data_IF_122608423021
#
_entry.id   IF_122608423021
#
_cell.length_a   1.000
_cell.length_b   1.000
_cell.length_c   1.000
_cell.angle_alpha   90.00
_cell.angle_beta   90.00
_cell.angle_gamma   90.00
#
_symmetry.space_group_name_H-M   'P 1'
#
loop_
_entity.id
_entity.type
_entity.pdbx_description
1 polymer ?
#
# COMPACT_ATOMS: atom_id res chain seq x y z
N UNK A 1 -16.66 -4.02 -20.24
CA UNK A 1 -15.87 -4.21 -19.88
C UNK A 1 -14.50 -4.01 -20.11
N UNK A 2 -14.32 -5.14 -21.71
CA UNK A 2 -13.10 -4.66 -22.39
C UNK A 2 -12.95 -3.47 -22.86
N UNK A 3 -13.61 -3.05 -23.59
CA UNK A 3 -13.83 -1.33 -24.06
C UNK A 3 -12.80 -0.41 -23.24
N UNK A 4 -13.78 -0.37 -21.52
CA UNK A 4 -12.82 0.18 -20.78
C UNK A 4 -11.62 0.47 -20.24
N UNK A 5 -11.17 -1.07 -20.26
CA UNK A 5 -9.92 -1.77 -19.80
C UNK A 5 -8.97 -1.64 -21.03
N UNK A 6 -9.49 -1.37 -22.50
CA UNK A 6 -8.55 -1.14 -23.43
C UNK A 6 -8.17 0.06 -23.69
N UNK A 7 -9.28 1.04 -23.30
CA UNK A 7 -8.95 2.66 -23.32
C UNK A 7 -7.92 2.81 -22.32
N UNK A 8 -7.64 2.68 -21.12
CA UNK A 8 -6.76 2.78 -20.00
C UNK A 8 -5.52 1.44 -20.38
N UNK A 9 -5.21 0.96 -21.52
CA UNK A 9 -4.08 0.40 -21.56
C UNK A 9 -2.69 0.31 -21.46
N UNK A 10 -2.20 1.70 -21.89
CA UNK A 10 -1.31 2.67 -21.47
C UNK A 10 -0.85 2.63 -20.29
N UNK A 11 -1.59 3.09 -19.09
CA UNK A 11 -1.96 3.26 -17.99
C UNK A 11 -1.77 1.99 -17.74
N UNK A 12 -2.24 1.03 -17.83
CA UNK A 12 -2.14 -0.59 -17.21
C UNK A 12 -0.31 -1.33 -17.39
N UNK A 13 -0.13 -0.93 -19.09
CA UNK A 13 1.33 -1.15 -18.96
C UNK A 13 2.39 -0.04 -18.28
N UNK A 14 2.13 0.90 -18.30
CA UNK A 14 3.26 1.33 -17.76
C UNK A 14 3.19 1.23 -15.69
N UNK A 15 1.75 1.56 -15.41
CA UNK A 15 2.20 0.62 -14.22
C UNK A 15 2.38 -0.41 -13.60
N UNK A 16 2.66 -1.47 -14.67
CA UNK A 16 3.32 -2.67 -14.37
C UNK A 16 4.43 -2.59 -14.31
N UNK A 17 5.27 -2.25 -15.69
CA UNK A 17 6.52 -1.57 -15.55
C UNK A 17 6.97 -0.90 -14.10
N UNK A 18 6.43 -0.05 -13.49
CA UNK A 18 6.57 0.85 -12.35
C UNK A 18 6.64 -0.10 -11.45
N UNK A 19 5.77 -1.04 -11.25
CA UNK A 19 5.23 -2.15 -9.95
C UNK A 19 6.73 -3.07 -10.04
N UNK A 20 7.13 -3.69 -11.58
CA UNK A 20 8.50 -4.29 -11.36
C UNK A 20 9.89 -3.80 -10.84
N UNK A 21 9.64 -2.51 -11.57
CA UNK A 21 10.97 -1.39 -11.15
C UNK A 21 10.95 -1.15 -9.65
N UNK A 22 9.41 -0.85 -8.89
CA UNK A 22 9.99 -0.06 -7.27
C UNK A 22 10.03 -1.44 -6.47
N UNK A 23 9.06 -2.88 -6.93
CA UNK A 23 9.27 -3.77 -6.16
C UNK A 23 11.03 -4.43 -6.02
N UNK A 24 11.24 -4.67 -7.58
CA UNK A 24 12.81 -5.26 -7.74
C UNK A 24 13.97 -4.26 -6.60
N UNK A 25 13.83 -3.15 -6.80
CA UNK A 25 14.68 -2.03 -6.33
C UNK A 25 14.21 -1.78 -4.69
N UNK A 26 13.19 -2.14 -4.24
CA UNK A 26 13.02 -2.04 -2.79
C UNK A 26 13.76 -3.45 -2.34
N UNK A 27 13.57 -4.75 -2.69
CA UNK A 27 14.47 -5.85 -2.33
C UNK A 27 15.40 -5.60 -2.40
N UNK A 28 16.38 -5.20 -3.67
CA UNK A 28 17.55 -5.05 -3.80
C UNK A 28 18.38 -4.47 -3.00
N UNK A 29 17.86 -3.39 -2.98
CA UNK A 29 18.35 -2.70 -1.80
C UNK A 29 18.33 -3.21 -0.74
N UNK A 30 17.41 -3.75 0.39
CA UNK A 30 17.39 -4.45 1.50
C UNK A 30 18.62 -5.78 1.35
N UNK A 31 18.64 -6.79 0.36
CA UNK A 31 19.51 -7.88 -0.12
C UNK A 31 20.94 -7.06 -0.08
N UNK A 32 21.26 -5.97 -1.26
CA UNK A 32 22.51 -5.42 -1.16
C UNK A 32 23.32 -4.76 -0.13
N UNK A 33 22.34 -4.04 1.34
CA UNK A 33 22.44 -3.43 2.25
C UNK A 33 23.39 -4.40 3.18
N UNK A 34 22.71 -5.37 3.38
CA UNK A 34 23.28 -6.75 3.80
C UNK A 34 24.84 -6.98 3.40
N UNK A 35 24.86 -7.14 1.53
CA UNK A 35 26.35 -7.74 1.22
C UNK A 35 27.16 -6.49 1.13
N UNK A 36 27.15 -4.95 1.73
CA UNK A 36 27.63 -3.90 1.86
C UNK A 36 27.85 -3.67 3.57
N UNK A 37 27.51 -5.00 4.26
CA UNK A 37 28.01 -4.84 5.62
C UNK A 37 26.88 -3.43 6.72
N UNK A 38 26.13 -3.16 5.87
CA UNK A 38 25.00 -2.13 6.16
C UNK A 38 24.54 -2.09 7.81
N UNK A 39 25.32 -1.91 9.07
CA UNK A 39 23.96 -2.30 10.15
C UNK A 39 22.72 -2.56 9.99
N UNK A 40 22.12 -3.44 10.25
CA UNK A 40 20.34 -3.50 10.61
C UNK A 40 19.97 -2.20 10.69
N UNK A 41 20.50 -1.58 11.28
CA UNK A 41 19.91 -0.05 12.32
C UNK A 41 19.66 0.53 10.70
N UNK A 42 20.68 0.75 10.45
CA UNK A 42 21.34 1.70 9.24
C UNK A 42 20.26 1.26 8.15
N UNK A 43 20.41 0.13 7.51
CA UNK A 43 18.98 -0.20 6.79
C UNK A 43 17.93 -0.53 7.05
N UNK A 44 17.40 -0.44 8.62
CA UNK A 44 16.14 -0.04 8.84
C UNK A 44 15.64 1.86 8.84
N UNK A 45 16.55 2.58 9.12
CA UNK A 45 16.86 4.16 8.61
C UNK A 45 16.49 4.72 7.51
N UNK A 46 17.19 3.57 6.27
CA UNK A 46 17.60 3.65 4.78
C UNK A 46 16.16 3.48 4.41
N UNK A 47 14.76 2.32 4.60
CA UNK A 47 14.14 1.80 4.47
C UNK A 47 13.13 2.96 4.65
N UNK A 48 13.13 3.12 6.35
CA UNK A 48 11.98 4.01 6.74
C UNK A 48 11.90 5.51 6.01
N UNK A 49 13.45 5.87 5.07
CA UNK A 49 13.60 7.26 4.36
C UNK A 49 12.19 7.31 3.10
N UNK A 50 12.43 5.88 2.74
CA UNK A 50 11.19 5.71 1.30
C UNK A 50 9.72 6.22 2.51
N UNK A 51 9.13 6.08 2.87
CA UNK A 51 7.72 5.93 3.76
C UNK A 51 8.01 7.31 4.03
N UNK A 52 9.30 8.13 4.34
CA UNK A 52 9.46 9.88 4.41
C UNK A 52 8.60 10.58 3.19
N UNK A 53 9.43 9.65 1.71
CA UNK A 53 9.17 10.38 0.86
C UNK A 53 8.08 10.45 0.72
N UNK A 54 7.17 9.29 0.83
CA UNK A 54 5.79 8.49 0.34
C UNK A 54 4.87 9.80 1.10
N UNK A 55 4.56 9.76 2.36
CA UNK A 55 4.54 11.31 3.08
C UNK A 55 4.11 11.96 2.28
N UNK A 56 5.40 12.85 1.82
CA UNK A 56 5.98 14.17 1.50
C UNK A 56 5.40 14.38 0.51
N UNK A 57 4.91 13.12 -0.52
CA UNK A 57 4.12 13.13 -2.10
C UNK A 57 3.29 13.34 -2.09
N UNK A 58 2.57 12.68 -1.14
CA UNK A 58 0.96 13.00 -0.77
C UNK A 58 0.52 14.45 -0.45
N UNK A 59 1.49 14.73 0.07
CA UNK A 59 1.06 16.50 0.44
C UNK A 59 1.70 17.48 -0.60
N UNK A 60 2.58 17.18 -1.15
CA UNK A 60 3.10 17.77 -2.42
C UNK A 60 2.45 17.58 -3.58
N UNK A 61 2.26 16.30 -4.52
CA UNK A 61 2.23 16.13 -5.75
C UNK A 61 0.41 16.48 -5.75
N UNK A 62 -0.14 16.57 -5.08
CA UNK A 62 -1.82 17.11 -5.66
C UNK A 62 -1.41 18.14 -5.99
N UNK A 63 -0.93 19.03 -5.57
CA UNK A 63 -0.73 20.34 -5.71
C UNK A 63 -0.13 20.95 -6.82
N UNK A 64 0.91 19.98 -6.92
CA UNK A 64 1.81 20.21 -8.55
C UNK A 64 1.10 19.57 -9.73
N UNK A 65 0.38 18.54 -9.44
CA UNK A 65 -0.56 17.81 -10.66
C UNK A 65 -1.43 18.91 -11.15
N UNK A 66 -2.15 19.89 -10.03
CA UNK A 66 -2.63 21.11 -10.49
C UNK A 66 -2.16 22.28 -11.10
N UNK A 67 -1.13 22.18 -11.64
CA UNK A 67 -0.26 23.27 -11.73
C UNK A 67 -0.03 22.96 -13.03
N UNK A 68 0.68 21.62 -12.83
CA UNK A 68 1.59 21.78 -14.36
C UNK A 68 1.40 20.44 -15.04
N UNK A 69 -0.13 19.72 -14.55
CA UNK A 69 -0.77 18.82 -15.22
C UNK A 69 -0.04 17.46 -15.50
N UNK A 70 -0.43 16.29 -15.33
CA UNK A 70 -0.02 15.01 -15.03
C UNK A 70 0.60 14.26 -15.70
N UNK A 71 1.18 14.66 -17.33
CA UNK A 71 2.15 14.03 -17.71
C UNK A 71 3.01 14.36 -17.72
N UNK A 72 3.27 15.92 -17.30
CA UNK A 72 4.76 16.38 -17.37
C UNK A 72 5.12 15.77 -15.62
N UNK A 73 3.91 15.72 -14.57
CA UNK A 73 4.40 15.58 -13.31
C UNK A 73 4.88 13.81 -13.82
N UNK A 74 4.16 13.29 -14.19
CA UNK A 74 4.59 11.87 -14.47
C UNK A 74 6.22 11.81 -14.78
N UNK A 75 6.29 12.11 -16.35
CA UNK A 75 7.33 12.36 -16.76
C UNK A 75 9.12 12.95 -15.94
N UNK A 76 8.74 14.35 -14.90
CA UNK A 76 9.65 14.41 -14.15
C UNK A 76 9.90 13.67 -13.09
N UNK A 77 8.62 12.83 -12.41
CA UNK A 77 8.64 11.70 -11.20
C UNK A 77 9.37 10.87 -11.76
N UNK A 78 8.79 10.07 -12.92
CA UNK A 78 9.65 8.58 -13.46
C UNK A 78 11.30 8.97 -13.80
N UNK A 79 11.32 10.08 -14.34
CA UNK A 79 13.03 10.60 -14.63
C UNK A 79 13.95 10.26 -13.39
N UNK A 80 13.30 11.51 -12.11
CA UNK A 80 14.05 11.08 -11.30
C UNK A 80 14.09 9.83 -10.29
N UNK A 81 13.10 9.38 -10.51
CA UNK A 81 13.48 7.89 -9.57
C UNK A 81 14.20 6.88 -10.47
N UNK A 82 14.15 6.79 -12.25
CA UNK A 82 15.16 6.34 -12.58
C UNK A 82 16.50 6.94 -12.43
N UNK A 83 16.62 7.88 -12.11
CA UNK A 83 18.25 8.48 -12.07
C UNK A 83 18.44 7.93 -10.47
N UNK A 84 17.81 8.25 -9.49
CA UNK A 84 17.82 7.86 -8.33
C UNK A 84 18.00 6.23 -8.14
N UNK A 85 17.49 5.40 -8.87
CA UNK A 85 18.02 3.59 -8.87
C UNK A 85 19.02 3.89 -9.80
N UNK A 86 19.91 4.36 -10.35
CA UNK A 86 20.97 4.26 -11.06
C UNK A 86 21.95 4.39 -9.57
N UNK A 87 21.94 6.08 -8.98
CA UNK A 87 22.72 6.37 -8.00
C UNK A 87 22.64 5.55 -6.84
N UNK A 88 21.98 4.55 -6.68
CA UNK A 88 22.46 3.62 -5.52
C UNK A 88 23.02 2.60 -5.66
N UNK A 89 23.46 2.37 -7.45
CA UNK A 89 24.58 1.66 -7.55
C UNK A 89 26.11 2.57 -7.44
N UNK A 90 25.91 3.46 -7.78
CA UNK A 90 26.86 4.92 -7.88
C UNK A 90 27.59 5.19 -5.86
N UNK A 91 26.59 5.60 -5.51
CA UNK A 91 26.84 5.72 -3.95
C UNK A 91 26.50 5.16 -2.95
N UNK A 92 27.37 3.97 -2.38
CA UNK A 92 27.56 2.94 -1.45
C UNK A 92 27.78 3.75 -0.34
N UNK A 93 26.69 4.04 0.39
CA UNK A 93 27.22 4.83 1.50
C UNK A 93 25.50 4.98 2.24
N UNK A 94 25.54 4.69 3.59
CA UNK A 94 24.33 4.75 3.89
C UNK A 94 23.19 5.99 4.05
N UNK A 95 23.71 6.95 4.27
CA UNK A 95 23.04 8.68 3.87
C UNK A 95 22.73 8.91 2.30
N UNK A 96 23.48 8.34 1.86
CA UNK A 96 23.08 8.17 -0.01
C UNK A 96 22.14 7.90 -0.28
N UNK A 97 22.14 6.61 0.22
CA UNK A 97 20.69 5.20 0.06
C UNK A 97 19.49 5.70 0.90
N UNK A 98 19.88 6.69 2.13
CA UNK A 98 18.64 7.33 2.64
C UNK A 98 18.27 8.56 2.14
N UNK A 99 18.57 9.62 1.61
CA UNK A 99 18.48 10.08 0.39
C UNK A 99 17.71 9.75 -0.81
N UNK A 100 18.44 8.74 -1.36
CA UNK A 100 17.62 7.83 -2.58
C UNK A 100 16.52 7.55 -2.15
N UNK A 101 16.22 7.00 -1.22
CA UNK A 101 15.41 6.25 -0.77
C UNK A 101 14.01 6.94 -1.02
N UNK A 102 14.51 8.22 -0.16
CA UNK A 102 13.47 9.40 0.08
C UNK A 102 12.70 10.29 -1.37
N UNK A 103 13.65 10.57 -1.94
CA UNK A 103 13.94 10.56 -3.47
C UNK A 103 12.70 10.01 -4.10
N UNK A 104 12.77 8.14 -4.15
CA UNK A 104 12.48 7.31 -4.86
C UNK A 104 10.96 7.25 -4.05
N UNK A 105 11.01 7.22 -2.78
CA UNK A 105 9.24 6.65 -2.59
C UNK A 105 8.45 8.25 -2.35
N UNK A 106 9.06 9.79 -2.55
CA UNK A 106 8.45 10.62 -3.36
C UNK A 106 7.78 10.64 -4.81
N UNK A 107 8.78 10.04 -5.30
CA UNK A 107 8.10 9.48 -6.86
C UNK A 107 7.28 8.77 -6.94
N UNK A 108 7.70 7.48 -6.65
CA UNK A 108 6.67 6.63 -6.85
C UNK A 108 5.46 6.72 -5.95
N UNK A 109 5.31 7.46 -4.97
CA UNK A 109 4.15 7.86 -4.56
C UNK A 109 3.27 9.13 -5.20
N UNK A 110 3.99 10.22 -5.91
CA UNK A 110 3.35 11.10 -6.36
C UNK A 110 3.11 9.85 -7.91
N UNK A 111 3.47 9.00 -8.63
CA UNK A 111 3.46 8.70 -9.94
C UNK A 111 2.34 7.47 -9.80
N UNK A 112 1.66 6.64 -8.44
CA UNK A 112 0.54 6.30 -8.25
C UNK A 112 -0.47 7.22 -8.13
N UNK A 113 -0.33 8.18 -7.57
CA UNK A 113 -1.41 9.80 -7.16
C UNK A 113 -2.04 10.13 -8.96
N UNK A 114 -0.63 10.21 -9.65
CA UNK A 114 -1.29 10.46 -11.11
C UNK A 114 -1.96 9.32 -11.92
N UNK A 115 -1.44 8.11 -11.68
CA UNK A 115 -2.05 6.95 -12.29
C UNK A 115 -3.22 6.64 -12.04
N UNK A 116 -3.71 7.12 -10.67
CA UNK A 116 -4.78 6.54 -9.65
C UNK A 116 -5.89 7.94 -10.43
N UNK A 117 -5.59 9.20 -10.20
CA UNK A 117 -6.03 10.31 -11.28
C UNK A 117 -6.75 10.18 -12.20
N UNK A 118 -5.69 9.45 -12.88
CA UNK A 118 -6.21 9.50 -14.74
C UNK A 118 -7.40 8.14 -14.45
N UNK A 119 -7.18 6.92 -13.50
CA UNK A 119 -8.08 5.72 -13.94
C UNK A 119 -9.13 6.53 -13.55
N UNK A 120 -9.65 7.21 -12.42
CA UNK A 120 -10.50 7.70 -11.88
C UNK A 120 -11.39 8.67 -12.79
N UNK A 121 -11.15 9.17 -14.01
CA UNK A 121 -11.29 10.18 -14.58
C UNK A 121 -12.08 9.24 -15.56
N UNK A 122 -11.62 8.32 -16.28
CA UNK A 122 -11.95 7.57 -17.06
C UNK A 122 -12.98 6.36 -16.80
N UNK A 123 -12.80 6.23 -15.85
CA UNK A 123 -13.91 5.17 -15.02
C UNK A 123 -15.53 5.81 -14.79
N UNK A 124 -16.45 5.36 -15.49
CA UNK A 124 -17.73 5.43 -15.58
C UNK A 124 -17.96 4.70 -14.17
N UNK A 125 -19.46 4.86 -13.32
CA UNK A 125 -20.19 4.15 -12.45
C UNK A 125 -20.40 2.78 -12.35
N UNK A 126 -20.16 2.67 -13.76
CA UNK A 126 -20.18 0.80 -14.14
C UNK A 126 -19.08 0.41 -14.33
N UNK A 127 -17.98 1.35 -14.70
CA UNK A 127 -16.56 0.48 -15.06
C UNK A 127 -16.01 0.49 -13.94
N UNK A 128 -15.93 1.35 -13.28
CA UNK A 128 -15.25 1.93 -11.93
C UNK A 128 -14.60 0.46 -11.10
N UNK A 129 -15.52 -0.17 -10.78
CA UNK A 129 -15.21 -1.34 -10.09
C UNK A 129 -14.49 -2.58 -10.57
N UNK A 130 -14.57 -2.62 -11.96
CA UNK A 130 -13.63 -3.36 -12.98
C UNK A 130 -12.33 -2.99 -13.03
N UNK A 131 -11.89 -1.66 -13.03
CA UNK A 131 -10.92 -0.44 -13.80
C UNK A 131 -10.19 -0.97 -12.59
N UNK A 132 -10.27 -0.47 -11.14
CA UNK A 132 -9.81 -0.61 -9.93
C UNK A 132 -9.58 -2.00 -9.94
N UNK A 133 -10.64 -3.29 -10.08
CA UNK A 133 -9.77 -4.60 -9.53
C UNK A 133 -8.44 -5.11 -10.55
N UNK A 134 -8.41 -4.38 -12.30
CA UNK A 134 -7.12 -4.72 -12.93
C UNK A 134 -6.40 -3.57 -12.18
N UNK A 135 -6.63 -2.72 -11.91
CA UNK A 135 -5.74 -2.07 -10.79
C UNK A 135 -4.99 -2.74 -10.12
N UNK A 136 -5.71 -3.00 -9.20
CA UNK A 136 -5.06 -3.76 -7.89
C UNK A 136 -4.35 -5.36 -8.24
N UNK A 137 -5.00 -5.82 -9.17
CA UNK A 137 -4.16 -7.02 -10.27
C UNK A 137 -2.94 -6.44 -10.74
N UNK A 138 -2.74 -5.56 -11.30
CA UNK A 138 -1.39 -5.14 -11.98
C UNK A 138 -0.95 -4.44 -10.99
N UNK A 139 -1.04 -4.14 -9.83
CA UNK A 139 0.19 -3.39 -8.68
C UNK A 139 0.38 -4.81 -8.07
N UNK A 140 -0.01 -5.40 -7.08
CA UNK A 140 0.33 -6.46 -6.67
C UNK A 140 0.87 -7.21 -7.73
N UNK A 141 0.04 -7.48 -8.54
CA UNK A 141 1.11 -8.76 -9.20
C UNK A 141 1.98 -8.55 -10.14
N UNK A 142 2.64 -7.13 -10.76
CA UNK A 142 3.68 -6.29 -10.68
C UNK A 142 4.61 -6.50 -9.64
N UNK A 143 4.40 -6.09 -8.30
CA UNK A 143 5.15 -6.12 -7.31
C UNK A 143 5.80 -7.74 -6.92
N UNK A 144 4.60 -8.97 -6.77
CA UNK A 144 4.94 -10.17 -6.56
C UNK A 144 5.93 -10.81 -7.76
N UNK A 145 5.63 -10.09 -9.22
CA UNK A 145 6.47 -10.95 -10.39
C UNK A 145 8.13 -9.89 -10.20
N UNK A 146 8.08 -8.82 -9.86
CA UNK A 146 8.76 -8.20 -9.64
C UNK A 146 10.27 -8.72 -8.60
N UNK A 147 9.98 -10.01 -8.02
CA UNK A 147 10.88 -10.57 -6.87
C UNK A 147 11.41 -11.44 -7.92
N UNK A 148 10.84 -12.08 -9.09
CA UNK A 148 11.65 -13.12 -9.59
C UNK A 148 12.67 -12.40 -10.78
N UNK A 149 12.57 -11.11 -10.85
CA UNK A 149 13.78 -10.14 -11.32
C UNK A 149 15.15 -10.20 -10.32
N UNK A 150 15.13 -10.31 -9.33
CA UNK A 150 16.50 -10.45 -8.43
C UNK A 150 17.03 -11.46 -9.19
N UNK A 151 16.41 -12.92 -9.51
CA UNK A 151 17.14 -13.76 -10.24
C UNK A 151 18.04 -13.66 -11.65
N UNK A 152 18.00 -12.44 -12.48
CA UNK A 152 18.38 -12.52 -13.32
C UNK A 152 19.90 -11.93 -13.63
N UNK A 153 20.69 -11.18 -12.49
CA UNK A 153 21.51 -10.78 -12.09
C UNK A 153 22.26 -10.94 -11.24
N UNK A 154 23.46 -11.04 -10.89
CA UNK A 154 24.41 -10.77 -9.28
C UNK A 154 23.77 -9.81 -8.54
N UNK A 155 23.26 -9.72 -7.89
CA UNK A 155 22.78 -8.91 -6.35
C UNK A 155 23.72 -7.77 -6.11
N UNK A 156 24.90 -8.29 -6.13
CA UNK A 156 26.30 -7.37 -6.00
C UNK A 156 26.76 -5.78 -6.85
N UNK A 157 25.87 -6.24 -7.70
CA UNK A 157 26.18 -6.03 -9.48
C UNK A 157 25.13 -4.51 -9.76
N UNK A 158 25.51 -3.89 -10.63
CA UNK A 158 25.04 -2.38 -10.74
C UNK A 158 23.64 -2.91 -11.72
N UNK A 159 23.78 -4.35 -12.73
CA UNK A 159 22.94 -4.72 -13.52
C UNK A 159 21.86 -4.26 -13.28
N UNK A 160 20.99 -5.25 -11.86
CA UNK A 160 19.46 -4.76 -11.31
C UNK A 160 19.00 -3.16 -10.99
N UNK A 161 19.94 -2.64 -10.91
CA UNK A 161 19.49 -1.12 -10.43
C UNK A 161 19.72 -0.38 -11.68
N UNK A 162 20.33 -1.04 -12.59
CA UNK A 162 20.04 -0.01 -14.31
C UNK A 162 18.51 -1.21 -14.79
N UNK A 163 18.29 -2.28 -14.53
CA UNK A 163 17.20 -2.85 -14.91
C UNK A 163 15.96 -2.10 -13.96
N UNK A 164 15.33 -1.77 -13.14
CA UNK A 164 15.40 -1.22 -11.96
C UNK A 164 14.53 0.60 -13.14
N UNK A 165 15.91 0.86 -13.35
CA UNK A 165 16.14 2.68 -14.31
C UNK A 165 15.00 2.21 -15.26
N UNK A 166 15.66 1.29 -16.12
CA UNK A 166 14.86 0.97 -17.23
C UNK A 166 13.30 1.00 -17.12
N UNK A 167 13.31 -0.15 -16.31
CA UNK A 167 11.45 -0.44 -16.09
C UNK A 167 10.56 0.51 -15.75
N UNK A 168 11.63 1.54 -14.97
CA UNK A 168 10.82 3.00 -14.58
C UNK A 168 10.92 4.36 -15.87
N UNK A 169 11.96 4.00 -16.84
CA UNK A 169 11.66 4.82 -17.59
C UNK A 169 11.07 4.44 -18.52
N UNK A 170 11.13 3.18 -19.46
CA UNK A 170 10.21 2.51 -20.05
C UNK A 170 8.64 2.30 -19.63
N UNK A 171 8.18 2.77 -18.49
CA UNK A 171 7.07 2.94 -17.86
C UNK A 171 6.07 4.14 -18.36
N UNK A 172 7.27 5.03 -18.91
CA UNK A 172 6.72 6.28 -19.16
C UNK A 172 6.30 6.25 -21.06
N UNK A 173 6.80 5.39 -21.45
CA UNK A 173 6.19 5.63 -23.10
C UNK A 173 5.00 5.24 -23.39
N UNK A 174 4.43 4.31 -22.62
CA UNK A 174 2.95 4.15 -23.27
C UNK A 174 2.33 5.08 -22.87
N UNK A 175 2.50 6.28 -21.72
CA UNK A 175 1.84 6.73 -21.06
C UNK A 175 1.92 8.44 -21.96
N UNK A 176 3.10 8.22 -22.60
CA UNK A 176 3.14 10.03 -23.28
C UNK A 176 2.96 9.65 -24.77
N UNK A 177 2.65 8.22 -24.78
CA UNK A 177 2.32 8.21 -27.15
C UNK A 177 0.65 7.74 -26.60
N UNK A 178 -0.24 7.83 -25.26
CA UNK A 178 -1.46 8.14 -25.68
C UNK A 178 -2.00 9.35 -25.51
N UNK A 179 -3.13 9.10 -26.34
CA UNK A 179 -3.58 10.61 -27.19
C UNK A 179 -4.81 10.70 -25.97
N UNK A 180 -4.46 10.78 -24.53
CA UNK A 180 -5.84 11.01 -23.79
C UNK A 180 -5.19 12.37 -23.07
N UNK A 181 -7.20 12.98 -22.92
CA UNK A 181 -7.02 14.45 -21.92
C UNK A 181 -6.56 14.14 -21.25
N UNK A 182 -5.90 15.08 -20.62
CA UNK A 182 -5.63 15.54 -18.58
C UNK A 182 -7.24 15.68 -18.26
N UNK A 183 -6.68 14.87 -16.66
CA UNK A 183 -8.19 15.31 -16.16
C UNK A 183 -8.14 16.88 -15.40
N UNK A 184 -9.10 17.92 -15.12
CA UNK A 184 -9.46 18.47 -13.89
C UNK A 184 -8.93 17.67 -12.61
N UNK A 185 -8.26 18.10 -12.39
CA UNK A 185 -7.32 17.89 -10.45
C UNK A 185 -8.13 18.65 -9.72
N UNK A 186 -8.74 18.23 -8.51
CA UNK A 186 -8.75 19.31 -7.62
C UNK A 186 -8.63 18.41 -6.11
N UNK A 187 -7.45 18.91 -5.24
CA UNK A 187 -6.91 18.15 -3.92
C UNK A 187 -8.17 17.88 -3.27
N UNK A 188 -8.58 17.28 -2.61
CA UNK A 188 -9.77 17.34 -1.56
C UNK A 188 -9.21 17.72 -0.23
N UNK A 189 -9.80 18.35 0.74
CA UNK A 189 -9.05 18.78 2.20
C UNK A 189 -9.28 17.90 3.12
N UNK A 190 -8.21 18.11 3.66
CA UNK A 190 -7.95 16.24 5.40
C UNK A 190 -9.08 16.90 5.87
N UNK A 191 -9.69 15.90 6.25
CA UNK A 191 -10.55 15.89 7.55
C UNK A 191 -9.26 15.93 8.48
N UNK A 192 -9.71 16.94 9.66
CA UNK A 192 -8.87 17.29 10.89
C UNK A 192 -8.33 15.99 11.83
N UNK A 193 -7.39 15.58 12.16
CA UNK A 193 -6.88 14.40 12.69
C UNK A 193 -7.98 14.08 14.06
N UNK A 194 -7.83 15.49 14.89
CA UNK A 194 -8.65 15.58 15.92
C UNK A 194 -10.12 14.87 15.72
N UNK A 195 -10.81 15.53 14.42
CA UNK A 195 -12.10 14.92 14.64
C UNK A 195 -12.05 13.44 13.97
N UNK A 196 -11.13 13.41 13.01
CA UNK A 196 -11.00 11.75 12.58
C UNK A 196 -11.20 10.79 13.73
N UNK A 197 -10.25 11.12 14.90
CA UNK A 197 -10.11 10.44 16.18
C UNK A 197 -11.38 10.21 17.07
N UNK A 198 -12.39 11.28 16.90
CA UNK A 198 -13.36 11.48 17.70
C UNK A 198 -14.33 10.64 17.18
N UNK A 199 -14.72 10.49 16.04
CA UNK A 199 -15.57 9.63 14.83
C UNK A 199 -14.99 8.45 14.53
N UNK A 200 -13.50 8.26 14.51
CA UNK A 200 -13.17 6.31 14.47
C UNK A 200 -12.14 6.16 15.03
N UNK A 201 -11.51 6.14 16.28
CA UNK A 201 -10.58 5.96 16.97
C UNK A 201 -10.24 4.67 16.95
N UNK A 202 -10.87 3.57 16.34
CA UNK A 202 -10.42 2.03 15.96
C UNK A 202 -9.98 2.19 14.66
N UNK A 203 -10.61 2.88 13.41
CA UNK A 203 -10.21 3.16 12.07
C UNK A 203 -8.79 4.07 11.71
N UNK A 204 -8.92 5.05 13.09
CA UNK A 204 -7.44 5.86 12.87
C UNK A 204 -6.39 4.48 13.65
N UNK A 205 -6.77 4.44 14.90
CA UNK A 205 -5.28 3.52 15.15
C UNK A 205 -5.17 2.29 14.79
N UNK A 206 -5.93 1.36 14.01
CA UNK A 206 -5.79 1.04 13.45
C UNK A 206 -4.94 1.13 11.82
N UNK A 207 -5.39 2.30 11.37
CA UNK A 207 -4.55 2.70 9.65
C UNK A 207 -3.12 2.54 10.56
N UNK A 208 -2.66 3.55 11.72
CA UNK A 208 -1.39 3.65 12.03
C UNK A 208 -0.74 2.26 12.33
N UNK A 209 -1.62 1.37 12.96
CA UNK A 209 -0.71 -0.07 13.35
C UNK A 209 -0.29 -0.93 11.74
N UNK A 210 -1.64 -0.44 10.97
CA UNK A 210 -1.40 -1.45 9.78
C UNK A 210 -0.55 -0.73 8.65
N UNK A 211 -0.45 0.58 8.58
CA UNK A 211 0.67 0.98 8.04
C UNK A 211 2.12 0.49 8.77
N UNK A 212 2.41 0.96 9.74
CA UNK A 212 3.92 0.41 10.49
C UNK A 212 3.79 -1.44 10.36
N UNK A 213 3.10 -2.19 10.53
CA UNK A 213 3.34 -3.75 9.95
C UNK A 213 3.70 -3.52 8.34
N UNK A 214 2.45 -3.80 7.83
CA UNK A 214 2.50 -3.44 6.13
C UNK A 214 4.39 -2.91 5.20
N UNK A 215 4.23 -1.75 6.11
CA UNK A 215 5.90 -1.16 5.88
C UNK A 215 6.65 -1.97 6.51
N UNK A 216 6.97 -2.74 7.26
CA UNK A 216 7.70 -3.73 8.31
C UNK A 216 7.68 -5.12 7.24
N UNK A 217 6.54 -5.34 6.66
CA UNK A 217 6.63 -6.61 5.72
C UNK A 217 7.23 -6.18 3.99
N UNK A 218 6.62 -4.93 3.99
CA UNK A 218 7.52 -4.61 2.53
C UNK A 218 8.96 -4.66 2.53
N UNK A 219 9.31 -3.90 3.27
CA UNK A 219 10.54 -3.09 3.24
C UNK A 219 11.92 -4.19 4.17
N UNK A 220 11.09 -4.87 4.88
CA UNK A 220 12.40 -5.97 5.85
C UNK A 220 12.17 -7.01 5.21
N UNK A 221 11.23 -7.27 4.32
CA UNK A 221 10.97 -9.24 4.16
C UNK A 221 12.12 -9.43 4.03
N UNK A 222 12.82 -8.42 2.72
CA UNK A 222 13.85 -8.73 1.76
C UNK A 222 15.27 -9.03 2.76
N UNK A 223 15.58 -8.05 3.77
CA UNK A 223 16.22 -7.99 4.82
C UNK A 223 16.64 -9.38 5.92
N UNK A 224 15.22 -9.23 6.36
CA UNK A 224 15.12 -10.98 7.35
C UNK A 224 15.75 -11.72 6.69
N UNK A 225 14.90 -12.02 5.35
CA UNK A 225 15.33 -12.84 4.54
C UNK A 225 16.98 -13.26 4.10
N UNK A 226 17.55 -12.53 3.75
CA UNK A 226 18.95 -12.39 4.06
C UNK A 226 19.81 -13.03 5.05
N UNK A 227 19.10 -12.16 6.31
CA UNK A 227 20.09 -12.30 7.58
C UNK A 227 19.48 -13.79 8.03
N UNK A 228 18.59 -14.32 7.88
CA UNK A 228 18.58 -15.84 8.23
C UNK A 228 18.86 -16.98 6.64
N UNK A 229 19.60 -16.13 6.35
CA UNK A 229 21.14 -16.81 5.37
C UNK A 229 19.93 -17.58 3.46
N UNK A 230 18.66 -16.87 3.48
CA UNK A 230 17.89 -17.68 2.11
C UNK A 230 18.60 -16.92 0.79
N UNK A 231 18.92 -18.06 0.49
CA UNK A 231 19.24 -17.67 -1.15
C UNK A 231 18.35 -16.71 -2.27
N UNK A 232 18.64 -16.01 -2.52
CA UNK A 232 17.94 -15.13 -3.60
C UNK A 232 17.01 -15.18 -4.12
N UNK A 233 17.27 -16.54 -4.76
CA UNK A 233 15.51 -17.09 -5.29
C UNK A 233 14.93 -17.57 -4.66
N UNK A 234 14.98 -18.03 -3.18
CA UNK A 234 14.15 -18.21 -1.98
C UNK A 234 13.82 -17.19 -1.39
N UNK A 235 14.36 -15.85 -1.00
CA UNK A 235 13.97 -14.42 -0.50
C UNK A 235 13.05 -14.45 -2.02
N UNK A 236 12.87 -14.36 -2.95
CA UNK A 236 12.13 -13.85 -3.99
C UNK A 236 10.70 -14.56 -3.74
N UNK A 237 10.87 -16.13 -3.62
CA UNK A 237 9.50 -17.31 -3.16
C UNK A 237 9.17 -16.26 -1.50
N UNK A 238 9.54 -15.84 -0.64
CA UNK A 238 9.67 -15.08 0.39
C UNK A 238 8.68 -13.97 0.65
N UNK A 239 9.35 -13.14 -0.16
CA UNK A 239 8.47 -11.89 -0.21
C UNK A 239 7.39 -11.72 -1.22
N UNK A 240 7.37 -13.19 -2.43
CA UNK A 240 6.15 -13.11 -3.25
C UNK A 240 5.54 -13.39 -2.57
N UNK A 241 5.36 -14.02 -1.91
CA UNK A 241 4.57 -15.22 -0.82
C UNK A 241 3.32 -14.21 0.02
N UNK A 242 4.43 -13.55 0.93
CA UNK A 242 3.13 -12.28 1.26
C UNK A 242 2.71 -11.24 0.35
N UNK A 243 2.94 -10.65 -1.00
CA UNK A 243 1.84 -10.28 -1.91
C UNK A 243 0.59 -10.64 -2.23
N UNK A 244 1.31 -12.12 -2.67
CA UNK A 244 0.47 -13.01 -3.02
C UNK A 244 -0.80 -13.39 -2.06
N UNK A 245 -0.75 -13.97 -0.94
CA UNK A 245 -1.24 -13.59 0.49
C UNK A 245 -2.05 -12.51 0.17
N UNK A 246 -1.87 -11.13 0.43
CA UNK A 246 -2.54 -9.86 0.26
C UNK A 246 -3.19 -10.08 -0.71
N UNK A 247 -3.37 -10.25 -2.15
CA UNK A 247 -3.73 -10.31 -2.90
C UNK A 247 -5.12 -11.38 -2.82
N UNK A 248 -4.70 -12.70 -2.64
CA UNK A 248 -5.62 -13.79 -2.53
C UNK A 248 -6.96 -13.35 -1.59
N UNK A 249 -6.34 -12.81 -0.29
CA UNK A 249 -7.56 -12.84 0.96
C UNK A 249 -8.28 -11.27 0.93
N UNK A 250 -7.47 -10.20 -0.06
CA UNK A 250 -8.45 -8.87 -0.36
C UNK A 250 -9.71 -9.01 -0.48
N UNK A 251 -10.31 -9.73 -1.14
CA UNK A 251 -11.74 -10.19 -1.77
C UNK A 251 -12.40 -10.94 -0.53
N UNK A 252 -11.75 -12.07 0.12
CA UNK A 252 -12.75 -13.04 0.89
C UNK A 252 -12.67 -11.97 2.31
N UNK A 253 -11.77 -11.23 2.59
CA UNK A 253 -12.02 -10.57 4.02
C UNK A 253 -13.00 -9.43 3.74
N UNK A 254 -12.51 -8.93 2.52
CA UNK A 254 -13.46 -8.01 2.23
C UNK A 254 -15.20 -8.26 2.07
N UNK A 255 -15.44 -9.21 1.36
CA UNK A 255 -17.23 -9.96 1.50
C UNK A 255 -17.36 -10.49 2.84
N UNK A 256 -16.37 -10.77 3.96
CA UNK A 256 -16.57 -11.17 5.30
C UNK A 256 -16.99 -9.87 5.81
N UNK A 257 -16.49 -8.82 5.86
CA UNK A 257 -16.68 -7.64 6.30
C UNK A 257 -17.91 -6.91 5.97
N UNK A 258 -18.08 -7.21 4.96
CA UNK A 258 -19.59 -6.64 4.53
C UNK A 258 -20.76 -7.39 5.03
N UNK A 259 -20.78 -9.10 5.36
CA UNK A 259 -22.03 -9.28 5.68
C UNK A 259 -21.82 -9.99 7.25
N UNK A 260 -20.65 -9.25 8.01
CA UNK A 260 -20.43 -9.68 9.51
C UNK A 260 -20.35 -7.92 10.14
N UNK A 261 -20.52 -8.37 11.35
CA UNK A 261 -19.88 -6.80 12.29
C UNK A 261 -18.47 -6.48 11.76
N UNK A 262 -18.30 -5.50 11.39
CA UNK A 262 -16.63 -4.78 10.35
C UNK A 262 -16.11 -5.00 11.81
N UNK A 263 -16.10 -4.83 12.84
CA UNK A 263 -14.99 -4.74 14.02
C UNK A 263 -14.91 -5.85 14.46
N UNK A 264 -15.64 -7.08 14.22
CA UNK A 264 -15.44 -8.56 14.84
C UNK A 264 -14.61 -9.07 14.02
N UNK A 265 -14.98 -8.65 12.54
CA UNK A 265 -13.82 -9.01 11.45
C UNK A 265 -12.03 -8.64 11.77
N UNK A 266 -12.51 -7.30 11.69
CA UNK A 266 -11.15 -6.60 11.71
C UNK A 266 -10.20 -7.32 12.83
N UNK A 267 -11.44 -7.31 14.16
CA UNK A 267 -10.11 -7.93 15.31
C UNK A 267 -9.87 -9.57 15.30
N UNK A 268 -10.58 -10.00 14.21
CA UNK A 268 -10.69 -11.50 13.80
C UNK A 268 -9.12 -11.72 12.92
N UNK A 269 -9.34 -11.20 12.09
CA UNK A 269 -8.42 -10.97 11.31
C UNK A 269 -7.14 -10.27 12.07
N UNK A 270 -6.75 -9.11 12.41
CA UNK A 270 -6.07 -8.78 13.23
C UNK A 270 -5.03 -9.93 13.99
N UNK A 271 -5.46 -10.28 14.71
CA UNK A 271 -5.60 -11.64 15.78
C UNK A 271 -5.07 -12.31 15.29
N UNK A 272 -5.64 -13.29 13.87
CA UNK A 272 -5.10 -14.31 12.37
C UNK A 272 -3.96 -13.87 12.33
N UNK A 273 -3.18 -12.24 12.15
CA UNK A 273 -2.13 -11.83 11.67
C UNK A 273 -1.13 -12.06 12.50
N UNK A 274 -1.53 -11.94 14.05
CA UNK A 274 -0.34 -12.08 14.94
C UNK A 274 -0.34 -12.94 15.27
N UNK A 275 -0.93 -14.12 14.84
CA UNK A 275 -0.60 -15.42 15.22
C UNK A 275 -0.41 -16.14 14.01
N UNK A 276 -0.28 -15.77 12.62
CA UNK A 276 0.64 -16.10 11.55
C UNK A 276 1.91 -15.68 11.82
N UNK A 277 2.33 -14.47 12.55
CA UNK A 277 3.90 -14.25 12.70
C UNK A 277 4.47 -14.51 13.76
N UNK A 278 3.59 -15.34 14.81
CA UNK A 278 4.57 -15.88 15.78
C UNK A 278 4.37 -17.36 15.26
N UNK A 279 3.73 -17.93 14.20
CA UNK A 279 3.82 -19.05 13.56
C UNK A 279 5.15 -19.25 12.61
N UNK A 280 5.09 -17.96 11.66
CA UNK A 280 6.45 -17.77 10.73
C UNK A 280 7.39 -17.45 11.76
N UNK A 281 7.40 -17.18 12.53
CA UNK A 281 9.00 -17.21 13.60
C UNK A 281 9.16 -18.51 13.61
N UNK A 282 7.99 -19.40 14.48
CA UNK A 282 8.43 -20.79 14.77
C UNK A 282 8.51 -21.74 13.57
N UNK A 283 8.35 -21.24 12.30
CA UNK A 283 8.30 -22.16 10.87
C UNK A 283 9.66 -22.05 9.91
N UNK A 284 10.38 -20.64 11.01
CA UNK A 284 11.36 -20.18 10.29
C UNK A 284 12.93 -21.27 10.92
N UNK A 285 12.62 -21.54 11.83
CA UNK A 285 13.77 -23.03 11.92
C UNK A 285 13.67 -24.34 11.60
N UNK A 286 12.79 -24.27 10.96
CA UNK A 286 12.72 -25.34 9.84
C UNK A 286 12.40 -25.86 8.28
N UNK A 287 11.72 -26.06 7.60
CA UNK A 287 11.62 -26.28 6.35
C UNK A 287 11.18 -24.68 5.93
N UNK A 288 12.01 -24.25 4.25
CA UNK A 288 11.51 -22.80 3.97
C UNK A 288 10.11 -23.12 3.56
N UNK A 289 9.86 -23.95 2.95
CA UNK A 289 7.94 -24.59 2.24
C UNK A 289 7.12 -24.10 4.07
N UNK A 290 7.49 -24.41 4.85
CA UNK A 290 6.70 -23.61 6.13
C UNK A 290 6.84 -22.34 6.47
N UNK A 291 7.88 -21.57 6.17
CA UNK A 291 7.73 -20.57 5.99
C UNK A 291 7.32 -19.50 5.17
N UNK A 292 7.48 -19.96 3.89
CA UNK A 292 6.72 -19.18 2.99
C UNK A 292 5.19 -19.71 2.82
N UNK A 293 4.60 -20.27 3.54
CA UNK A 293 3.20 -20.92 3.80
C UNK A 293 2.77 -19.97 4.80
N UNK A 294 3.75 -19.59 6.28
CA UNK A 294 3.38 -19.08 6.78
C UNK A 294 3.20 -17.41 6.56
N UNK A 295 4.52 -16.84 5.92
CA UNK A 295 3.94 -15.45 4.82
C UNK A 295 3.56 -15.24 4.02
N UNK A 296 2.65 -16.54 3.47
CA UNK A 296 1.44 -15.91 2.66
C UNK A 296 0.35 -15.90 3.60
N UNK A 297 0.28 -16.47 4.62
CA UNK A 297 -1.02 -16.64 5.23
C UNK A 297 -0.81 -14.88 6.30
N UNK A 298 0.40 -14.72 6.70
CA UNK A 298 0.68 -13.67 7.32
C UNK A 298 0.63 -12.23 6.66
N UNK A 299 0.74 -12.26 5.05
CA UNK A 299 0.43 -11.03 4.27
C UNK A 299 -0.55 -11.13 3.66
N UNK A 300 -1.80 -12.42 3.64
CA UNK A 300 -3.01 -12.43 3.88
C UNK A 300 -4.20 -11.64 4.81
N UNK A 301 -3.64 -11.91 5.81
CA UNK A 301 -4.25 -11.36 6.69
C UNK A 301 -3.92 -10.00 7.32
N UNK A 302 -2.82 -8.84 7.03
CA UNK A 302 -1.86 -8.16 7.23
C UNK A 302 -2.16 -7.09 6.27
N UNK A 303 -2.37 -7.35 4.81
CA UNK A 303 -2.28 -6.49 3.66
C UNK A 303 -3.49 -5.88 3.29
N UNK A 304 -4.86 -6.70 3.92
CA UNK A 304 -5.87 -6.15 3.73
C UNK A 304 -6.36 -5.13 5.02
N UNK A 305 -5.99 -5.08 5.63
CA UNK A 305 -6.03 -4.36 7.20
C UNK A 305 -6.57 -2.81 6.83
N UNK A 306 -5.67 -2.34 6.06
CA UNK A 306 -6.10 -1.23 5.95
C UNK A 306 -7.06 -0.55 5.06
N UNK A 307 -7.85 -1.49 4.14
CA UNK A 307 -9.26 -1.58 3.46
C UNK A 307 -10.29 -1.16 4.53
N UNK A 308 -10.25 -2.55 5.62
CA UNK A 308 -10.89 -2.86 6.66
C UNK A 308 -10.92 -1.29 7.74
N UNK A 309 -10.05 -1.12 7.76
CA UNK A 309 -9.83 0.58 8.89
C UNK A 309 -10.64 1.92 8.03
N UNK A 310 -10.44 1.73 6.73
CA UNK A 310 -11.57 2.56 5.68
C UNK A 310 -12.77 2.27 6.08
N UNK A 311 -12.92 1.68 5.51
CA UNK A 311 -14.52 0.99 5.25
C UNK A 311 -15.10 1.22 6.17
N UNK A 312 -14.16 0.78 8.07
CA UNK A 312 -14.77 1.12 8.77
C UNK A 312 -14.67 2.66 9.56
N UNK A 313 -14.04 3.16 9.17
CA UNK A 313 -14.19 4.40 9.21
C UNK A 313 -15.39 5.18 8.43
N UNK A 314 -15.53 4.76 7.12
CA UNK A 314 -16.55 5.38 6.42
C UNK A 314 -17.75 4.91 6.61
N UNK A 315 -18.27 3.95 8.04
CA UNK A 315 -19.56 3.65 8.15
C UNK A 315 -20.04 5.31 9.11
N UNK A 316 -19.29 5.20 9.94
CA UNK A 316 -19.26 6.70 10.77
C UNK A 316 -19.44 8.01 10.11
N UNK A 317 -19.18 8.11 8.80
CA UNK A 317 -18.63 9.52 8.08
C UNK A 317 -20.33 9.44 6.69
N UNK A 318 -20.32 10.70 6.70
CA UNK A 318 -21.34 11.13 5.51
C UNK A 318 -20.54 11.08 4.51
N UNK A 319 -21.19 10.79 3.01
CA UNK A 319 -20.28 11.02 2.34
C UNK A 319 -19.58 11.72 1.29
N UNK A 320 -19.81 13.20 1.85
CA UNK A 320 -18.79 13.99 1.93
C UNK A 320 -17.56 14.39 2.94
N UNK A 321 -17.73 13.55 4.04
CA UNK A 321 -16.60 13.27 4.90
C UNK A 321 -15.70 12.55 3.89
N UNK A 322 -16.04 11.27 3.88
CA UNK A 322 -15.21 9.84 3.78
C UNK A 322 -14.36 10.22 2.69
N UNK A 323 -14.22 11.15 1.42
CA UNK A 323 -13.09 11.40 1.06
C UNK A 323 -12.01 12.43 1.49
N UNK A 324 -12.44 13.85 2.37
CA UNK A 324 -11.28 14.07 3.32
C UNK A 324 -11.13 12.86 4.83
N UNK A 325 -11.66 12.24 4.64
CA UNK A 325 -10.93 11.24 5.67
C UNK A 325 -10.44 10.22 5.39
N UNK A 326 -10.46 9.75 4.16
CA UNK A 326 -10.11 8.55 3.22
C UNK A 326 -8.00 9.23 3.38
N UNK A 327 -7.83 10.56 3.02
CA UNK A 327 -6.35 11.48 2.73
C UNK A 327 -6.05 11.29 4.74
N UNK A 328 -6.81 11.71 5.39
CA UNK A 328 -6.29 12.02 6.76
C UNK A 328 -5.81 10.41 7.31
N UNK A 329 -6.92 9.39 6.94
CA UNK A 329 -6.23 7.67 7.58
C UNK A 329 -4.98 7.29 6.65
N UNK A 330 -4.77 8.30 5.32
CA UNK A 330 -3.81 7.77 4.81
C UNK A 330 -2.37 8.71 5.10
N UNK A 331 -2.38 9.91 5.72
CA UNK A 331 -1.02 10.49 6.26
C UNK A 331 -0.91 9.89 7.44
N UNK A 332 -1.58 9.31 8.15
CA UNK A 332 -1.54 8.69 9.60
C UNK A 332 -1.21 7.54 9.76
N UNK A 333 -1.60 6.51 8.92
CA UNK A 333 -1.37 5.38 7.82
C UNK A 333 0.48 5.53 7.65
N UNK A 334 0.72 6.32 6.84
CA UNK A 334 1.89 6.61 6.10
C UNK A 334 2.92 7.30 7.27
N UNK A 335 2.64 7.54 8.31
CA UNK A 335 3.04 8.24 9.31
C UNK A 335 3.78 6.58 10.50
N UNK A 336 2.63 6.06 10.38
CA UNK A 336 2.64 4.62 10.99
C UNK A 336 3.60 3.98 10.29
N UNK A 337 3.77 3.91 8.47
CA UNK A 337 4.86 3.26 7.53
C UNK A 337 6.12 4.02 8.11
N UNK A 338 6.28 5.18 8.33
CA UNK A 338 8.07 5.60 8.41
C UNK A 338 8.81 4.96 10.41
N UNK A 339 7.52 4.29 10.54
CA UNK A 339 8.29 3.61 12.16
C UNK A 339 8.26 1.91 12.04
N UNK A 340 7.94 1.57 10.77
CA UNK A 340 7.91 0.06 10.68
C UNK A 340 8.91 -0.46 10.50
N UNK A 341 9.73 -0.16 9.45
CA UNK A 341 11.18 -0.32 9.41
C UNK A 341 12.32 -0.05 10.37
N UNK A 342 12.37 1.13 11.29
CA UNK A 342 12.60 0.92 12.75
C UNK A 342 12.65 0.20 13.33
N UNK A 343 11.34 -0.12 13.71
CA UNK A 343 11.17 -0.78 15.25
C UNK A 343 11.35 -2.17 14.62
N UNK A 344 11.35 -2.82 13.49
CA UNK A 344 12.02 -4.05 13.36
C UNK A 344 13.36 -4.15 13.34
N UNK A 345 14.22 -3.07 12.80
CA UNK A 345 15.50 -3.38 13.02
C UNK A 345 15.85 -3.21 14.05
N UNK A 346 15.47 -2.23 15.11
CA UNK A 346 15.83 -2.29 16.58
C UNK A 346 15.48 -3.69 17.27
N UNK A 347 14.17 -4.33 17.21
CA UNK A 347 13.70 -5.34 17.20
C UNK A 347 14.79 -6.59 16.97
N UNK A 348 15.05 -6.79 15.46
CA UNK A 348 16.53 -7.54 14.97
C UNK A 348 17.89 -7.89 15.90
N UNK A 349 17.81 -6.50 16.27
CA UNK A 349 19.22 -5.63 17.79
C UNK A 349 19.38 -6.72 18.75
N UNK A 350 18.23 -6.54 19.33
CA UNK A 350 17.49 -6.66 20.37
C UNK A 350 17.55 -8.15 21.01
N UNK A 351 16.55 -9.51 20.04
CA UNK A 351 16.24 -10.62 20.25
C UNK A 351 16.72 -10.99 18.74
N UNK A 352 17.51 -10.81 17.76
CA UNK A 352 17.38 -11.26 16.83
C UNK A 352 17.09 -11.28 15.17
N UNK A 353 16.92 -12.05 14.22
CA UNK A 353 16.05 -12.13 13.16
C UNK A 353 14.45 -12.46 13.49
N UNK A 354 14.48 -12.64 14.73
CA UNK A 354 12.91 -13.25 15.30
C UNK A 354 12.05 -12.14 15.34
N UNK A 355 13.00 -10.82 15.79
CA UNK A 355 12.39 -9.44 16.00
C UNK A 355 11.50 -8.88 14.79
N UNK A 356 11.64 -9.69 13.71
CA UNK A 356 11.09 -9.54 12.63
C UNK A 356 9.88 -9.80 12.86
N UNK A 357 9.35 -10.56 12.90
CA UNK A 357 7.84 -11.68 13.08
C UNK A 357 7.31 -10.82 14.40
N UNK A 358 8.29 -10.82 15.64
CA UNK A 358 8.06 -10.47 16.58
C UNK A 358 7.32 -8.63 16.93
N UNK A 359 8.24 -7.65 16.14
CA UNK A 359 7.35 -6.64 15.62
C UNK A 359 5.88 -6.61 15.01
N UNK A 360 5.55 -7.79 14.17
CA UNK A 360 4.76 -7.56 12.97
C UNK A 360 3.76 -8.18 13.99
N UNK A 361 3.97 -9.12 14.67
CA UNK A 361 2.73 -9.91 15.88
C UNK A 361 2.45 -8.47 16.69
N UNK A 362 3.62 -8.01 17.81
CA UNK A 362 3.08 -7.00 18.28
C UNK A 362 2.07 -5.96 17.91
N UNK A 363 2.14 -5.31 16.84
CA UNK A 363 1.54 -4.50 16.05
C UNK A 363 -0.02 -4.72 16.10
N UNK A 364 0.20 -5.80 15.06
CA UNK A 364 -1.17 -6.53 15.09
C UNK A 364 -1.75 -6.71 16.30
N UNK A 365 -1.44 -7.34 17.54
CA UNK A 365 -1.86 -8.10 18.91
C UNK A 365 -2.19 -6.29 19.16
N UNK A 366 -1.59 -5.09 19.59
CA UNK A 366 -2.10 -4.08 19.67
C UNK A 366 -3.46 -3.62 19.46
N UNK A 367 -3.15 -3.66 17.79
CA UNK A 367 -4.85 -3.06 17.45
C UNK A 367 -5.73 -4.13 18.15
N UNK A 368 -5.68 -5.53 17.77
CA UNK A 368 -6.49 -6.29 18.08
C UNK A 368 -6.90 -6.04 19.40
N UNK A 369 -6.18 -5.64 20.60
CA UNK A 369 -6.66 -5.11 22.11
C UNK A 369 -7.60 -4.05 21.98
N UNK A 370 -6.89 -2.88 21.24
CA UNK A 370 -7.50 -1.41 20.95
C UNK A 370 -8.97 -2.17 20.88
N UNK A 371 -8.86 -2.99 19.54
CA UNK A 371 -10.10 -3.22 18.83
C UNK A 371 -11.44 -3.61 19.93
N UNK A 372 -10.70 -4.49 20.68
CA UNK A 372 -11.78 -5.37 21.93
C UNK A 372 -12.18 -4.73 22.82
N UNK A 373 -11.20 -3.16 23.15
CA UNK A 373 -11.65 -2.56 24.34
C UNK A 373 -12.44 -1.76 23.33
N UNK A 374 -12.65 -0.96 22.30
CA UNK A 374 -13.37 -0.01 21.85
C UNK A 374 -14.79 -1.01 21.69
N UNK A 375 -14.70 -2.03 21.06
CA UNK A 375 -16.09 -2.89 21.10
C UNK A 375 -16.62 -2.65 22.57
N UNK A 376 -15.85 -2.86 23.67
CA UNK A 376 -16.32 -3.20 25.22
C UNK A 376 -17.08 -1.87 25.89
N UNK A 377 -16.72 -0.61 24.46
CA UNK A 377 -16.90 1.15 25.12
C UNK A 377 -18.35 1.35 24.15
N UNK A 378 -18.37 0.77 22.76
CA UNK A 378 -19.19 1.27 21.94
C UNK A 378 -20.29 0.26 21.31
N UNK A 379 -21.53 0.58 21.26
CA UNK A 379 -22.41 -0.86 20.66
C UNK A 379 -22.20 -1.05 19.02
N UNK A 380 -22.21 -2.03 18.44
CA UNK A 380 -22.06 -1.80 16.87
C UNK A 380 -23.28 -1.20 15.94
N UNK A 381 -22.83 -0.48 14.93
CA UNK A 381 -23.41 0.08 13.79
C UNK A 381 -24.39 -1.20 13.50
N UNK A 382 -26.12 -0.92 13.18
CA UNK A 382 -26.24 -2.07 12.44
C UNK A 382 -25.84 -2.43 11.33
N UNK A 383 -26.29 -3.75 10.89
CA UNK A 383 -25.76 -4.12 9.07
C UNK A 383 -26.24 -3.56 7.99
N UNK A 384 -27.44 -3.06 8.50
CA UNK A 384 -27.82 -2.15 7.45
C UNK A 384 -27.21 -0.99 7.44
N UNK A 385 -26.65 -0.33 8.22
CA UNK A 385 -25.65 0.99 8.05
C UNK A 385 -24.93 1.19 7.97
N UNK A 386 -23.83 -0.32 7.64
CA UNK A 386 -22.95 -0.74 7.16
C UNK A 386 -22.32 -0.29 5.70
N UNK A 387 -22.03 0.23 5.04
CA UNK A 387 -21.03 0.54 3.79
C UNK A 387 -20.79 -0.49 3.03
N UNK A 388 -20.47 -0.75 1.68
CA UNK A 388 -19.52 -1.83 1.43
C UNK A 388 -18.31 -1.45 1.12
N UNK A 389 -17.54 -2.71 1.63
CA UNK A 389 -15.79 -2.71 1.94
C UNK A 389 -15.36 -1.91 0.01
N UNK A 390 -14.91 -1.00 0.05
CA UNK A 390 -13.65 -1.19 -1.30
C UNK A 390 -12.34 -1.67 -0.95
N UNK A 391 -11.85 -2.59 -2.28
CA UNK A 391 -10.31 -2.61 -1.89
C UNK A 391 -9.61 -1.74 -2.43
N UNK A 392 -8.47 -1.16 -1.07
CA UNK A 392 -7.57 -0.36 -1.31
C UNK A 392 -6.01 -1.01 -1.27
N UNK A 393 -5.04 -0.71 -2.03
CA UNK A 393 -3.93 -0.33 -2.26
C UNK A 393 -2.87 -0.20 -0.60
N UNK A 394 -2.93 -0.71 0.54
CA UNK A 394 -2.34 -0.36 1.59
C UNK A 394 -0.72 0.69 1.24
N UNK A 395 0.11 0.93 2.14
CA UNK A 395 1.08 1.79 2.22
C UNK A 395 2.02 1.48 0.73
N UNK A 396 1.70 0.40 -0.19
CA UNK A 396 2.63 0.42 -1.57
C UNK A 396 1.92 1.47 -2.37
N UNK A 397 0.82 1.73 -2.79
CA UNK A 397 0.49 2.86 -3.30
C UNK A 397 -0.30 4.09 -2.37
N UNK A 398 -0.19 5.43 -2.73
CA UNK A 398 -0.81 6.48 -1.80
C UNK A 398 -2.30 6.41 -2.39
N UNK A 399 -2.98 5.79 -1.60
CA UNK A 399 -4.27 5.98 -1.97
C UNK A 399 -4.80 7.38 -2.13
N UNK A 400 -4.86 7.68 -3.60
CA UNK A 400 -5.66 8.91 -4.08
C UNK A 400 -7.11 8.68 -2.89
N UNK A 401 -7.32 9.95 -2.37
CA UNK A 401 -8.79 9.46 -1.29
C UNK A 401 -9.71 9.88 -2.55
N UNK A 402 -9.86 9.59 -3.68
CA UNK A 402 -10.72 9.77 -4.58
C UNK A 402 -11.72 7.94 -4.65
N UNK A 403 -12.04 7.80 -3.19
CA UNK A 403 -13.36 6.96 -3.20
C UNK A 403 -14.31 7.61 -4.03
N UNK A 404 -14.95 6.79 -4.64
CA UNK A 404 -16.06 7.56 -5.66
C UNK A 404 -17.41 8.42 -5.34
N UNK A 405 -17.04 9.31 -5.65
CA UNK A 405 -17.63 10.75 -5.32
C UNK A 405 -19.22 10.69 -6.03
N UNK A 406 -18.87 9.61 -7.61
CA UNK A 406 -20.10 9.16 -8.26
C UNK A 406 -20.87 7.83 -7.36
N UNK A 407 -20.32 7.26 -6.65
CA UNK A 407 -21.06 6.11 -5.46
C UNK A 407 -21.78 6.83 -4.72
N UNK A 408 -21.33 7.63 -4.05
CA UNK A 408 -21.74 8.96 -3.16
C UNK A 408 -22.87 9.91 -3.52
N UNK A 409 -22.17 10.39 -5.02
CA UNK A 409 -23.91 10.89 -5.88
C UNK A 409 -25.06 10.08 -6.25
N UNK A 410 -24.92 8.42 -6.40
CA UNK A 410 -25.38 7.93 -6.85
C UNK A 410 -26.41 7.44 -5.52
N UNK A 411 -25.61 7.70 -4.12
CA UNK A 411 -26.50 7.50 -2.92
C UNK A 411 -27.48 8.47 -2.72
N UNK A 412 -26.64 9.91 -2.61
CA UNK A 412 -27.45 11.31 -2.54
C UNK A 412 -28.59 11.05 -4.05
N UNK A 413 -28.27 10.86 -4.75
CA UNK A 413 -29.12 10.93 -5.89
C UNK A 413 -30.57 9.97 -5.82
N UNK A 414 -29.98 8.55 -5.00
CA UNK A 414 -31.36 7.65 -4.61
C UNK A 414 -31.93 7.90 -3.47
N UNK A 415 -31.18 8.54 -2.14
CA UNK A 415 -31.47 9.53 -0.51
C UNK A 415 -32.57 10.69 -1.28
N UNK A 416 -32.27 11.61 -1.94
CA UNK A 416 -33.35 12.56 -2.44
C UNK A 416 -34.17 11.82 -3.34
N UNK A 417 -34.29 10.65 -4.02
CA UNK A 417 -35.21 10.43 -4.47
C UNK A 417 -36.84 9.81 -3.51
N UNK A 418 -35.95 8.86 -2.87
CA UNK A 418 -36.78 8.26 -2.02
C UNK A 418 -37.60 9.56 -1.22
N UNK A 419 -36.26 10.64 -0.45
CA UNK A 419 -37.50 11.77 0.17
C UNK A 419 -37.64 12.39 -0.80
N UNK A 420 -37.77 12.72 -1.75
CA UNK A 420 -39.08 12.91 -2.44
C UNK A 420 -40.20 12.67 -2.74
N UNK A 421 -40.39 11.39 -2.21
CA UNK A 421 -42.06 10.77 -2.09
C UNK A 421 -42.28 10.33 -4.06
N UNK A 422 -43.40 9.71 -4.22
CA UNK A 422 -44.13 10.10 -5.16
C UNK A 422 -44.81 11.12 -5.37
N UNK A 423 -44.31 11.96 -6.43
CA UNK A 423 -45.40 12.82 -6.70
C UNK A 423 -46.82 12.30 -7.00
N UNK A 424 -47.74 12.26 -6.27
CA UNK A 424 -48.60 12.44 -6.71
C UNK A 424 -49.39 13.05 -7.68
N UNK A 425 -49.83 12.47 -9.40
CA UNK A 425 -50.31 12.79 -10.25
C UNK A 425 -51.66 13.04 -9.53
N UNK A 426 -52.51 14.19 -9.86
CA UNK A 426 -53.65 14.48 -9.81
C UNK A 426 -53.31 15.25 -11.19
#
# INVERSE_FOLDING_TARGET
MFAAVKSAWALFVGLGMLMLGNGLQNSLVGIRAGAEEFSTEATGLIMACYYLGLLASALITPKVVGKVGHVRVFAALASTASTAALLHAVFVDPWSWGAMRMVTGFCYAGLYIVAESWLNDRATNETRGTLLSVYMVVVLGGLAASQFLLVLADTSSFVLFALASVLVSMALVPISVSATPTPDFTAPEPLGLRALYRTSPLGMVGAIGTGMANASIYAMSAVYAGAVGLSVPQIAIFVSASILGGMAFQWPIGRLSDKLDRRRVLTGVTFAAALASLAASLAAKGEPLALYAMMFLLGGMSLPMYSLCIAHTNDYLTPKQMVSASGSLMMVGGAGAIFGPIAVSQLMLGVGTDGFFVCIGAVHGAIGLFALYRMARRAPLPLEEQGTSVPVAGTVSAPTATLPVDAIRDQMDRDLAAMAGPLRRR
#
